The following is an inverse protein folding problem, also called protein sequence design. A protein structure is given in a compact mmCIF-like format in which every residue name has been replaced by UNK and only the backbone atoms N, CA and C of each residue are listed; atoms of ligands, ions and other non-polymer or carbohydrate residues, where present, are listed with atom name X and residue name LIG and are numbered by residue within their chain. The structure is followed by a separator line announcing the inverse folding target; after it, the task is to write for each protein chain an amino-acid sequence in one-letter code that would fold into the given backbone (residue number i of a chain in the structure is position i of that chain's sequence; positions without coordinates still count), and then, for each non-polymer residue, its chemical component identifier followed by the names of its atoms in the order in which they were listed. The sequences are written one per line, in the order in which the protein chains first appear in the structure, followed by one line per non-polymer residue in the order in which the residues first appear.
data_IF_382103174149
#
_entry.id   IF_382103174149
#
_cell.length_a   1.000
_cell.length_b   1.000
_cell.length_c   1.000
_cell.angle_alpha   90.00
_cell.angle_beta   90.00
_cell.angle_gamma   90.00
#
_symmetry.space_group_name_H-M   'P 1'
#
loop_
_entity.id
_entity.type
_entity.pdbx_description
1 polymer ?
#
# COMPACT_ATOMS: atom_id res chain seq x y z
N UNK A 1 16.35 11.86 -2.56
CA UNK A 1 15.61 10.46 -1.92
C UNK A 1 15.26 9.83 -3.04
N UNK A 2 15.13 8.78 -3.05
CA UNK A 2 14.01 7.78 -3.79
C UNK A 2 12.67 8.17 -3.39
N UNK A 3 11.37 8.77 -4.71
CA UNK A 3 9.94 8.32 -3.96
C UNK A 3 9.27 7.28 -4.14
N UNK A 4 8.54 7.05 -3.54
CA UNK A 4 7.20 5.94 -3.58
C UNK A 4 6.41 6.35 -4.71
N UNK A 5 6.12 5.12 -5.44
CA UNK A 5 5.68 5.23 -6.42
C UNK A 5 4.02 4.37 -6.62
N UNK A 6 2.95 5.00 -7.08
CA UNK A 6 1.85 3.98 -6.94
C UNK A 6 2.10 2.72 -8.29
N UNK A 7 2.78 1.35 -7.96
CA UNK A 7 2.51 0.65 -9.30
C UNK A 7 1.07 0.50 -9.22
N UNK A 8 1.10 -0.09 -10.92
CA UNK A 8 0.15 -0.80 -11.24
C UNK A 8 -0.42 -1.98 -10.84
N UNK A 9 -1.76 -2.02 -10.75
CA UNK A 9 -2.02 -3.94 -10.61
C UNK A 9 -1.92 -4.64 -11.23
N UNK A 10 -1.15 -6.31 -10.70
CA UNK A 10 -0.97 -7.14 -10.99
C UNK A 10 -2.14 -8.09 -12.29
N UNK A 11 -3.23 -7.57 -12.10
CA UNK A 11 -4.33 -7.72 -12.55
C UNK A 11 -5.69 -6.39 -12.94
N UNK A 12 -6.43 -6.75 -13.62
CA UNK A 12 -7.39 -5.95 -14.21
C UNK A 12 -8.41 -5.88 -13.13
N UNK A 13 -8.94 -4.50 -12.94
CA UNK A 13 -10.19 -3.88 -11.81
C UNK A 13 -10.81 -4.74 -11.53
N UNK A 14 -11.93 -5.69 -12.69
CA UNK A 14 -12.63 -6.30 -12.73
C UNK A 14 -12.46 -8.12 -11.91
N UNK A 15 -10.85 -8.59 -12.40
CA UNK A 15 -10.25 -9.57 -11.55
C UNK A 15 -10.68 -10.25 -10.93
N UNK A 16 -11.20 -9.55 -9.36
CA UNK A 16 -11.54 -10.16 -8.25
C UNK A 16 -13.19 -10.00 -7.65
N UNK A 17 -13.64 -9.63 -9.20
CA UNK A 17 -15.12 -10.36 -9.05
C UNK A 17 -15.94 -11.66 -9.05
N UNK A 18 -16.54 -12.10 -8.42
CA UNK A 18 -17.88 -11.11 -8.14
C UNK A 18 -17.53 -11.05 -6.29
N UNK A 19 -16.33 -11.60 -5.89
CA UNK A 19 -15.80 -11.26 -4.62
C UNK A 19 -15.89 -9.81 -4.16
N UNK A 20 -15.09 -9.44 -4.89
CA UNK A 20 -14.93 -8.00 -4.98
C UNK A 20 -14.96 -7.16 -6.10
N UNK A 21 -16.11 -5.64 -6.02
CA UNK A 21 -16.39 -5.26 -7.11
C UNK A 21 -15.76 -4.41 -7.90
N UNK A 22 -15.51 -4.39 -8.85
CA UNK A 22 -14.32 -3.57 -9.78
C UNK A 22 -14.55 -2.05 -9.24
N UNK A 23 -15.11 -1.32 -9.11
CA UNK A 23 -15.91 0.18 -8.17
C UNK A 23 -15.09 0.11 -6.88
N UNK A 24 -15.25 -0.56 -6.21
CA UNK A 24 -13.91 -0.77 -4.85
C UNK A 24 -12.56 -0.89 -5.02
N UNK A 25 -11.92 -1.90 -6.11
CA UNK A 25 -10.97 -1.52 -6.70
C UNK A 25 -10.54 -0.45 -6.81
N UNK A 26 -11.30 -0.17 -7.85
CA UNK A 26 -10.71 1.65 -8.82
C UNK A 26 -10.63 2.30 -7.50
N UNK A 27 -11.33 2.67 -6.70
CA UNK A 27 -11.47 3.54 -5.11
C UNK A 27 -10.26 3.10 -4.72
N UNK A 28 -9.93 1.80 -3.90
CA UNK A 28 -8.99 1.82 -3.25
C UNK A 28 -8.02 1.76 -3.53
N UNK A 29 -7.27 1.67 -5.00
CA UNK A 29 -6.00 1.38 -5.54
C UNK A 29 -5.75 2.92 -5.86
N UNK A 30 -7.11 3.30 -6.82
CA UNK A 30 -6.95 4.82 -7.62
C UNK A 30 -7.06 5.92 -6.54
N UNK A 31 -7.70 6.23 -5.47
CA UNK A 31 -7.62 7.16 -4.83
C UNK A 31 -6.68 6.69 -3.53
N UNK A 32 -7.45 5.45 -2.77
CA UNK A 32 -6.74 5.65 -1.14
C UNK A 32 -5.15 5.16 -1.38
N UNK A 33 -4.73 4.05 -1.94
CA UNK A 33 -3.61 3.92 -2.34
C UNK A 33 -2.61 5.14 -2.43
N UNK A 34 -3.31 5.72 -3.79
CA UNK A 34 -2.43 7.00 -4.08
C UNK A 34 -2.58 7.82 -3.48
N UNK A 35 -3.24 8.03 -2.09
CA UNK A 35 -3.41 8.97 -0.88
C UNK A 35 -2.08 8.75 -0.26
N UNK A 36 -1.97 7.84 0.06
CA UNK A 36 -0.61 7.15 0.97
C UNK A 36 0.39 7.33 0.37
N UNK A 37 1.00 6.85 -1.05
CA UNK A 37 2.03 7.21 -1.46
C UNK A 37 2.22 9.05 -1.79
N UNK A 38 1.03 9.76 -1.66
CA UNK A 38 1.22 11.19 -1.70
C UNK A 38 1.78 11.63 -0.33
N UNK A 39 0.93 11.38 0.55
CA UNK A 39 1.34 11.37 1.78
C UNK A 39 2.84 10.99 2.29
N UNK A 40 3.46 9.77 1.66
CA UNK A 40 4.46 9.25 2.30
C UNK A 40 5.52 9.81 1.74
N UNK A 41 5.48 10.84 0.12
CA UNK A 41 6.32 11.67 -0.50
C UNK A 41 6.49 12.83 0.43
N UNK A 42 4.89 13.30 0.52
CA UNK A 42 5.34 14.74 1.13
C UNK A 42 6.23 14.92 2.61
N UNK A 43 5.60 13.51 2.87
CA UNK A 43 6.46 13.67 4.30
C UNK A 43 8.13 13.44 4.73
N UNK A 44 8.46 12.38 3.72
CA UNK A 44 9.93 12.66 3.10
C UNK A 44 10.45 13.74 2.85
N UNK A 45 9.91 14.52 1.35
CA UNK A 45 10.11 15.82 1.26
C UNK A 45 10.39 16.93 2.44
N UNK A 46 9.54 16.97 3.28
CA UNK A 46 9.93 17.95 4.11
C UNK A 46 10.76 17.31 5.28
N UNK A 47 10.88 16.33 5.22
CA UNK A 47 12.31 15.63 6.46
C UNK A 47 13.74 16.03 5.49
N UNK A 48 13.41 16.16 4.13
CA UNK A 48 14.66 16.10 3.67
C UNK A 48 15.63 17.59 3.86
N UNK A 49 13.89 18.46 3.50
CA UNK A 49 14.23 19.90 3.84
C UNK A 49 14.70 20.28 5.02
N UNK A 50 13.90 19.81 5.82
CA UNK A 50 14.41 20.22 7.26
C UNK A 50 15.96 19.89 7.82
N UNK A 51 16.68 18.38 7.10
CA UNK A 51 17.76 18.42 6.96
C UNK A 51 18.92 19.24 6.51
N UNK A 52 18.34 19.35 5.41
CA UNK A 52 19.02 20.75 4.51
C UNK A 52 18.99 22.03 5.06
N UNK A 53 18.84 22.51 6.18
CA UNK A 53 17.91 23.37 6.93
C UNK A 53 17.33 24.52 6.08
N UNK A 54 16.46 23.88 5.43
CA UNK A 54 15.88 24.50 4.16
C UNK A 54 14.09 24.90 5.13
N UNK A 55 13.71 24.37 6.04
CA UNK A 55 12.49 24.26 6.53
C UNK A 55 12.38 23.67 8.01
N UNK A 56 11.85 24.21 9.01
CA UNK A 56 11.60 23.94 10.32
C UNK A 56 10.25 23.45 10.42
N UNK A 57 10.78 22.20 11.07
CA UNK A 57 9.31 21.51 11.17
C UNK A 57 9.03 20.64 12.33
N UNK A 58 7.45 20.38 12.82
CA UNK A 58 7.72 19.83 14.12
C UNK A 58 8.18 18.46 13.55
N UNK A 59 9.13 17.75 14.30
CA UNK A 59 9.38 16.09 13.84
C UNK A 59 8.14 15.31 13.98
N UNK A 60 7.72 15.42 15.72
CA UNK A 60 6.80 14.71 16.01
C UNK A 60 5.69 13.96 15.13
N UNK A 61 4.86 15.21 14.62
CA UNK A 61 4.01 15.34 13.73
C UNK A 61 4.55 14.99 12.15
N UNK A 62 5.27 14.92 11.18
CA UNK A 62 6.22 14.25 10.43
C UNK A 62 6.23 13.11 10.43
N UNK A 63 6.99 12.81 11.50
CA UNK A 63 7.19 11.26 11.61
C UNK A 63 5.69 10.21 11.55
N UNK A 64 4.54 11.15 12.41
CA UNK A 64 3.36 10.66 12.45
C UNK A 64 3.04 10.20 10.85
N UNK A 65 3.12 11.05 10.24
CA UNK A 65 2.62 11.41 8.67
C UNK A 65 3.40 10.39 8.04
N UNK A 66 4.80 10.45 8.38
CA UNK A 66 5.55 9.53 7.24
C UNK A 66 4.92 8.15 7.81
N UNK A 67 4.91 7.52 9.25
CA UNK A 67 4.58 6.07 9.67
C UNK A 67 3.68 6.04 9.02
N UNK A 68 2.12 6.40 9.00
CA UNK A 68 0.81 6.62 8.73
C UNK A 68 1.09 6.48 7.70
N UNK A 69 1.45 7.26 6.60
CA UNK A 69 1.18 6.92 4.98
C UNK A 69 2.17 5.98 4.45
N UNK A 70 3.39 5.60 5.03
CA UNK A 70 4.54 4.84 4.37
C UNK A 70 4.19 3.37 4.45
N UNK A 71 3.30 3.46 5.64
CA UNK A 71 2.63 1.60 6.29
C UNK A 71 1.34 1.68 5.50
N UNK A 72 0.70 2.89 5.32
CA UNK A 72 -0.66 2.40 4.06
C UNK A 72 -0.15 1.92 3.11
N UNK A 73 0.96 2.59 2.24
CA UNK A 73 1.51 2.05 1.00
C UNK A 73 2.12 0.48 0.92
N UNK A 74 2.95 0.54 2.35
CA UNK A 74 3.41 -0.72 1.82
C UNK A 74 2.40 -2.15 2.13
N UNK A 75 1.45 -2.24 3.10
CA UNK A 75 0.30 -3.00 3.43
C UNK A 75 -0.63 -3.13 2.65
N UNK A 76 -1.19 -1.66 1.23
CA UNK A 76 -1.46 -1.96 0.28
C UNK A 76 -0.80 -2.66 -0.94
N UNK A 77 0.72 -2.41 -1.15
CA UNK A 77 1.49 -3.24 -2.13
C UNK A 77 1.43 -4.69 -1.78
N UNK A 78 1.92 -5.42 -1.20
CA UNK A 78 1.23 -6.34 -0.12
C UNK A 78 0.35 -7.12 -0.21
N UNK A 79 -1.07 -6.33 -0.01
CA UNK A 79 -2.43 -6.65 -0.29
C UNK A 79 -3.03 -6.53 -1.66
N UNK A 80 -2.28 -6.24 -2.78
CA UNK A 80 -2.62 -6.10 -4.18
C UNK A 80 -1.71 -7.60 -4.75
N UNK A 81 -0.54 -7.56 -4.29
CA UNK A 81 0.32 -9.39 -4.65
C UNK A 81 -0.49 -10.45 -4.05
N UNK A 82 -1.33 -9.98 -2.88
CA UNK A 82 -1.77 -11.51 -1.94
C UNK A 82 -2.89 -11.51 -2.80
N UNK A 83 -3.66 -10.75 -3.84
CA UNK A 83 -5.02 -11.16 -4.53
C UNK A 83 -4.94 -12.50 -5.70
N UNK A 84 -5.97 -12.65 -6.41
CA UNK A 84 -5.72 -13.53 -7.33
C UNK A 84 -7.55 -13.39 -7.51
N UNK A 85 -7.61 -13.77 -8.65
CA UNK A 85 -9.32 -14.01 -9.37
C UNK A 85 -9.65 -15.65 -8.80
N UNK A 86 -10.69 -15.05 -8.37
CA UNK A 86 -11.57 -16.45 -7.22
C UNK A 86 -11.29 -17.75 -8.10
N UNK A 87 -11.10 -18.82 -7.10
CA UNK A 87 -10.70 -20.25 -7.80
C UNK A 87 -12.02 -20.82 -6.49
N UNK A 88 -12.33 -22.36 -6.89
CA UNK A 88 -13.04 -23.34 -6.11
C UNK A 88 -12.02 -23.83 -5.44
N UNK A 89 -11.74 -24.67 -3.79
CA UNK A 89 -11.10 -25.08 -3.25
C UNK A 89 -9.63 -24.57 -2.48
N UNK A 90 -9.69 -23.08 -2.85
CA UNK A 90 -8.57 -22.26 -2.60
C UNK A 90 -8.13 -22.03 -1.62
N UNK A 91 -7.67 -23.38 -0.80
CA UNK A 91 -6.92 -23.84 0.22
C UNK A 91 -5.41 -23.40 0.30
N UNK A 92 -4.59 -23.13 0.64
CA UNK A 92 -2.71 -23.16 1.22
C UNK A 92 -1.98 -24.74 0.90
N UNK A 93 -0.97 -24.54 0.46
CA UNK A 93 -0.35 -25.80 -0.06
C UNK A 93 0.67 -25.85 0.75
N UNK A 94 1.42 -27.22 0.68
CA UNK A 94 2.89 -27.12 1.34
C UNK A 94 3.18 -26.55 2.77
N UNK A 95 4.49 -26.17 2.79
CA UNK A 95 4.83 -25.51 4.20
C UNK A 95 3.87 -24.54 4.83
N UNK A 96 3.13 -23.97 3.85
CA UNK A 96 1.87 -22.93 4.42
C UNK A 96 0.86 -23.65 5.16
N UNK A 97 0.36 -24.51 4.06
CA UNK A 97 -0.84 -25.53 5.41
C UNK A 97 -0.32 -26.31 6.25
N UNK A 98 1.13 -26.83 6.42
CA UNK A 98 1.23 -27.55 7.86
C UNK A 98 1.52 -27.01 8.61
N UNK A 99 1.97 -25.47 8.38
CA UNK A 99 2.12 -24.78 9.31
C UNK A 99 0.80 -23.70 10.25
N UNK A 100 -0.17 -24.06 9.14
CA UNK A 100 -1.49 -23.63 9.51
C UNK A 100 -2.14 -24.93 10.66
N UNK A 101 -2.06 -26.01 9.82
CA UNK A 101 -2.84 -27.37 10.30
C UNK A 101 -2.13 -27.63 11.91
N UNK A 102 -1.01 -26.89 12.24
CA UNK A 102 -0.21 -27.36 13.85
C UNK A 102 -0.95 -26.83 14.66
#
# INVERSE_FOLDING_TARGET
MVKFELKSLPYAYDALQPVISRRILELHHGKHHAGYVAGANAAAEKLEKARNGELEIDVKSILRDLSFNLNGHLLHELFWENMKAPEENNKPAGRVADAIDK
#
